data_IF_651082185395
#
_entry.id   IF_651082185395
#
_cell.length_a   1.000
_cell.length_b   1.000
_cell.length_c   1.000
_cell.angle_alpha   90.00
_cell.angle_beta   90.00
_cell.angle_gamma   90.00
#
_symmetry.space_group_name_H-M   'P 1'
#
loop_
_entity.id
_entity.type
_entity.pdbx_description
1 polymer ?
#
# COMPACT_ATOMS: atom_id res chain seq x y z
N UNK A 1 11.26 -19.80 -8.53
CA UNK A 1 11.49 -19.12 -7.52
C UNK A 1 9.80 -19.28 -6.93
N UNK A 2 9.95 -19.89 -5.21
CA UNK A 2 8.77 -20.57 -4.45
C UNK A 2 8.13 -19.04 -4.29
N UNK A 3 6.79 -19.46 -4.90
CA UNK A 3 5.73 -18.55 -4.71
C UNK A 3 5.29 -18.38 -2.99
N UNK A 4 5.63 -17.47 -2.70
CA UNK A 4 5.64 -17.79 -0.93
C UNK A 4 4.27 -17.26 -0.70
N UNK A 5 3.22 -17.84 0.17
CA UNK A 5 2.26 -17.83 -0.40
C UNK A 5 1.77 -16.78 0.85
N UNK A 6 1.43 -15.77 0.56
CA UNK A 6 1.19 -14.66 1.64
C UNK A 6 0.52 -15.28 2.83
N UNK A 7 0.31 -14.92 4.04
CA UNK A 7 -0.81 -15.02 5.39
C UNK A 7 -2.04 -14.48 4.86
N UNK A 8 -3.01 -14.76 5.07
CA UNK A 8 -4.20 -14.58 4.84
C UNK A 8 -4.89 -12.89 4.99
N UNK A 9 -4.49 -12.23 6.32
CA UNK A 9 -4.90 -10.74 6.40
C UNK A 9 -4.35 -10.14 5.29
N UNK A 10 -3.04 -10.47 4.53
CA UNK A 10 -2.08 -9.80 3.79
C UNK A 10 -2.77 -9.86 2.45
N UNK A 11 -3.04 -11.37 2.18
CA UNK A 11 -3.93 -11.29 0.67
C UNK A 11 -5.35 -10.60 0.68
N UNK A 12 -5.95 -10.54 2.08
CA UNK A 12 -6.97 -10.26 1.85
C UNK A 12 -6.97 -8.35 1.45
N UNK A 13 -5.88 -8.01 1.95
CA UNK A 13 -5.11 -6.52 1.96
C UNK A 13 -4.97 -5.96 0.74
N UNK A 14 -4.28 -7.16 -0.36
CA UNK A 14 -3.56 -7.52 -1.64
C UNK A 14 -5.08 -7.12 -2.48
N UNK A 15 -6.14 -8.44 -2.03
CA UNK A 15 -7.27 -8.33 -2.91
C UNK A 15 -8.23 -7.28 -3.11
N UNK A 16 -8.35 -6.02 -1.76
CA UNK A 16 -9.01 -4.80 -2.10
C UNK A 16 -7.97 -3.87 -2.29
N UNK A 17 -6.76 -3.96 -2.89
CA UNK A 17 -6.18 -3.01 -3.29
C UNK A 17 -5.64 -2.62 -5.01
N UNK A 18 -5.18 -2.14 -5.63
CA UNK A 18 -4.66 -1.93 -7.00
C UNK A 18 -3.68 -1.77 -6.98
N UNK A 19 -3.24 -1.82 -8.21
CA UNK A 19 -1.46 -1.53 -8.77
C UNK A 19 -1.60 -0.21 -9.90
N UNK A 20 -0.57 0.77 -9.72
CA UNK A 20 -0.86 1.53 -11.06
C UNK A 20 0.97 1.37 -11.43
N UNK A 21 1.44 1.82 -12.38
CA UNK A 21 2.40 2.02 -13.02
C UNK A 21 2.84 3.17 -12.88
N UNK A 22 4.08 3.40 -12.44
CA UNK A 22 4.39 4.66 -11.75
C UNK A 22 6.11 4.32 -12.04
N UNK A 23 6.14 5.11 -13.01
CA UNK A 23 8.13 5.28 -13.49
C UNK A 23 8.53 3.85 -14.19
N UNK A 24 7.88 2.94 -14.62
CA UNK A 24 8.27 1.64 -15.00
C UNK A 24 7.98 0.80 -13.98
N UNK A 25 7.45 1.42 -12.56
CA UNK A 25 6.88 0.01 -11.75
C UNK A 25 5.80 -0.12 -11.55
N UNK A 26 5.03 -1.13 -10.71
CA UNK A 26 3.85 -1.39 -10.37
C UNK A 26 3.85 -0.99 -8.28
N UNK A 27 3.10 -0.16 -8.77
CA UNK A 27 2.83 0.74 -6.85
C UNK A 27 1.88 -0.05 -6.64
N UNK A 28 1.51 -0.64 -5.26
CA UNK A 28 0.69 -1.39 -4.86
C UNK A 28 -0.26 -0.15 -3.68
N UNK A 29 -1.55 0.02 -4.04
CA UNK A 29 -1.84 1.47 -3.06
C UNK A 29 -3.38 0.50 -2.84
N UNK A 30 -3.81 1.25 -2.10
CA UNK A 30 -5.34 1.44 -1.32
C UNK A 30 -5.65 2.93 -1.38
N UNK A 31 -7.25 2.74 -1.76
CA UNK A 31 -8.28 3.52 -1.87
C UNK A 31 -9.60 3.77 -1.20
N UNK A 32 -9.64 4.05 -0.14
CA UNK A 32 -10.65 3.78 0.71
C UNK A 32 -11.78 4.56 1.27
N UNK A 33 -12.80 4.60 1.22
CA UNK A 33 -13.54 5.41 1.75
C UNK A 33 -14.40 6.01 0.80
N UNK A 34 -15.05 7.62 1.03
CA UNK A 34 -15.74 8.50 -0.12
C UNK A 34 -15.17 8.99 -0.88
N UNK A 35 -14.92 9.19 -2.91
CA UNK A 35 -13.63 9.29 -3.37
C UNK A 35 -14.27 10.77 -3.70
N UNK A 36 -15.04 11.48 -3.30
CA UNK A 36 -15.22 12.78 -3.37
C UNK A 36 -15.45 13.65 -2.45
N UNK A 37 -14.35 13.45 -1.29
CA UNK A 37 -14.07 13.64 0.18
C UNK A 37 -12.59 14.43 0.03
N UNK A 38 -12.08 15.29 0.98
CA UNK A 38 -10.70 15.31 1.11
C UNK A 38 -9.53 14.28 1.54
N UNK A 39 -8.83 13.78 0.60
CA UNK A 39 -7.99 12.49 1.02
C UNK A 39 -6.92 12.90 2.00
N UNK A 40 -6.53 11.81 2.86
CA UNK A 40 -5.82 11.37 3.86
C UNK A 40 -5.05 10.59 3.24
N UNK A 41 -3.87 11.06 3.23
CA UNK A 41 -2.39 9.89 2.78
C UNK A 41 -1.59 9.49 3.69
N UNK A 42 -1.70 8.06 3.78
CA UNK A 42 -0.63 7.73 4.62
C UNK A 42 0.59 7.07 4.16
N UNK A 43 1.40 7.80 4.57
CA UNK A 43 2.41 7.00 3.79
C UNK A 43 3.53 6.37 5.35
N UNK A 44 3.89 5.04 4.93
CA UNK A 44 4.59 4.14 5.54
C UNK A 44 6.27 4.63 6.24
N UNK A 45 6.95 3.80 6.77
CA UNK A 45 8.45 4.54 7.27
C UNK A 45 9.34 2.89 7.00
N UNK A 46 10.43 2.99 7.55
CA UNK A 46 11.03 1.47 7.00
C UNK A 46 11.28 1.42 8.16
N UNK A 47 11.39 -0.31 8.57
CA UNK A 47 11.24 -1.12 7.30
C UNK A 47 9.82 -1.95 7.19
N UNK A 48 8.64 -1.19 6.85
CA UNK A 48 7.00 -1.54 7.11
C UNK A 48 6.51 -1.44 5.85
N UNK A 49 5.07 -1.34 5.63
CA UNK A 49 4.30 -0.96 4.61
C UNK A 49 2.77 -0.62 4.60
N UNK A 50 2.12 -0.27 3.68
CA UNK A 50 0.81 0.21 3.95
C UNK A 50 -0.36 -0.42 5.05
N UNK A 51 0.74 -2.04 4.90
CA UNK A 51 -0.44 -2.87 6.15
C UNK A 51 -0.77 -2.78 7.43
N UNK A 52 0.60 -1.48 7.77
CA UNK A 52 0.34 -1.12 8.78
C UNK A 52 -0.60 -0.41 9.96
N UNK A 53 -1.39 0.45 8.84
CA UNK A 53 -2.56 1.24 8.70
C UNK A 53 -3.84 0.28 8.72
N UNK A 54 -4.02 -0.61 8.53
CA UNK A 54 -5.46 -1.87 8.60
C UNK A 54 -6.00 -1.81 9.74
N UNK A 55 -5.29 -1.21 10.85
CA UNK A 55 -5.94 -1.03 12.30
C UNK A 55 -6.14 0.11 12.70
N UNK A 56 -5.61 0.75 12.00
CA UNK A 56 -5.48 2.37 11.98
C UNK A 56 -6.81 2.86 11.16
N UNK A 57 -7.13 2.68 9.76
CA UNK A 57 -8.34 2.83 8.90
C UNK A 57 -9.37 3.06 9.71
N UNK A 58 -10.35 1.87 10.15
CA UNK A 58 -11.65 1.99 10.65
C UNK A 58 -11.81 3.20 11.55
N UNK A 59 -10.37 3.70 12.13
CA UNK A 59 -10.77 4.72 13.69
C UNK A 59 -11.06 5.89 13.08
N UNK A 60 -10.66 6.09 11.10
CA UNK A 60 -10.43 7.39 10.70
C UNK A 60 -11.87 7.61 10.09
N UNK A 61 -12.70 7.28 10.24
CA UNK A 61 -13.79 7.27 9.93
C UNK A 61 -14.65 7.04 8.33
N UNK A 62 -15.92 7.09 8.10
CA UNK A 62 -16.21 6.12 7.03
C UNK A 62 -15.93 7.73 5.93
N UNK A 63 -16.31 8.61 6.02
CA UNK A 63 -16.69 9.97 5.69
C UNK A 63 -15.47 10.54 4.88
N UNK A 64 -14.12 10.00 5.21
CA UNK A 64 -12.78 10.54 4.57
C UNK A 64 -12.55 9.74 3.43
N UNK A 65 -11.85 10.10 2.62
CA UNK A 65 -11.00 8.95 1.55
C UNK A 65 -9.56 9.23 1.96
N UNK A 66 -9.50 7.95 2.34
CA UNK A 66 -8.33 7.60 2.63
C UNK A 66 -7.29 6.58 1.88
N UNK A 67 -6.24 7.23 1.53
CA UNK A 67 -5.42 6.96 0.19
C UNK A 67 -3.93 6.02 1.03
N UNK A 68 -3.48 4.89 0.94
CA UNK A 68 -2.30 4.22 1.24
C UNK A 68 -1.20 3.41 0.05
N UNK A 69 -0.15 3.44 0.15
CA UNK A 69 0.16 2.99 -0.65
C UNK A 69 2.11 2.26 -0.12
N UNK A 70 2.63 1.27 -1.10
CA UNK A 70 3.51 0.67 -0.80
C UNK A 70 4.45 1.01 -1.17
N UNK A 71 6.02 2.00 -0.81
CA UNK A 71 6.95 2.37 -1.63
C UNK A 71 7.45 1.34 -2.49
N UNK A 72 8.25 1.84 -3.25
CA UNK A 72 8.99 1.42 -4.57
C UNK A 72 9.64 0.25 -3.67
N UNK A 73 10.50 -0.95 -3.65
CA UNK A 73 10.91 -1.68 -2.67
C UNK A 73 10.10 -2.47 -1.60
N UNK A 74 9.23 -2.09 -1.04
CA UNK A 74 8.67 -2.41 -0.02
C UNK A 74 7.30 -3.08 0.12
N UNK A 75 6.54 -3.76 1.12
CA UNK A 75 5.57 -4.06 0.44
C UNK A 75 5.17 -4.99 -0.34
N UNK A 76 3.85 -4.63 -0.96
CA UNK A 76 3.49 -5.21 -1.92
C UNK A 76 3.61 -4.89 -3.52
N UNK A 77 4.84 -3.61 -3.21
CA UNK A 77 4.94 -3.27 -4.39
C UNK A 77 6.12 -3.88 -5.56
N UNK A 78 6.60 -3.31 -6.23
CA UNK A 78 8.00 -4.20 -6.82
C UNK A 78 9.20 -3.33 -6.39
N UNK A 79 10.07 -4.56 -6.32
CA UNK A 79 11.31 -4.84 -5.51
C UNK A 79 12.44 -4.95 -6.96
N UNK A 80 12.14 -3.55 -7.70
CA UNK A 80 13.98 -3.44 -8.25
C UNK A 80 15.11 -3.48 -8.05
N UNK A 81 16.07 -4.72 -8.22
CA UNK A 81 17.17 -5.05 -7.84
C UNK A 81 18.46 -3.68 -7.98
N UNK A 82 17.86 -3.40 -9.42
CA UNK A 82 19.20 -2.02 -9.80
C UNK A 82 18.44 -0.62 -9.35
N UNK A 83 18.04 -0.96 -8.12
CA UNK A 83 17.04 1.02 -7.77
C UNK A 83 18.35 1.20 -6.85
N UNK A 84 18.47 2.80 -6.55
CA UNK A 84 19.11 3.05 -5.46
C UNK A 84 17.55 3.90 -4.38
N UNK A 85 18.25 3.22 -3.45
CA UNK A 85 17.40 3.87 -2.39
C UNK A 85 18.24 4.68 -1.55
N UNK A 86 17.92 5.70 -0.99
CA UNK A 86 18.38 6.32 -0.08
C UNK A 86 17.55 6.78 0.98
N UNK A 87 17.76 7.39 2.18
CA UNK A 87 16.82 7.85 3.41
C UNK A 87 17.48 9.54 3.02
#
# INVERSE_FOLDING_TARGET
MMSQTLPKPLQQWQQQGHYTALVGYNIFYRDIGTTHSDAILLLHGFPSSSYDWHALIPLLGDEKRIVCLDFLGFGLSDKPAQHSYSL
#
